data_IF_966083606280
#
_entry.id   IF_966083606280
#
_cell.length_a   1.000
_cell.length_b   1.000
_cell.length_c   1.000
_cell.angle_alpha   90.00
_cell.angle_beta   90.00
_cell.angle_gamma   90.00
#
_symmetry.space_group_name_H-M   'P 1'
#
loop_
_entity.id
_entity.type
_entity.pdbx_description
1 polymer ?
#
# COMPACT_ATOMS: atom_id res chain seq x y z
N UNK A 1 -9.46 -9.16 16.64
CA UNK A 1 -9.98 -9.14 17.44
C UNK A 1 -10.21 -10.50 18.56
N UNK A 2 -10.41 -11.45 17.48
CA UNK A 2 -10.95 -13.00 17.96
C UNK A 2 -9.61 -13.11 18.58
N UNK A 3 -8.33 -13.14 18.09
CA UNK A 3 -7.05 -13.84 18.30
C UNK A 3 -6.71 -12.95 20.20
N UNK A 4 -6.69 -11.81 20.01
CA UNK A 4 -6.85 -11.30 21.72
C UNK A 4 -7.54 -12.26 22.81
N UNK A 5 -8.94 -12.50 22.38
CA UNK A 5 -9.97 -12.99 22.74
C UNK A 5 -9.81 -14.37 23.06
N UNK A 6 -9.24 -14.90 22.50
CA UNK A 6 -8.74 -16.65 22.64
C UNK A 6 -7.30 -16.04 23.38
N UNK A 7 -6.40 -15.53 23.47
CA UNK A 7 -5.59 -15.77 23.96
C UNK A 7 -5.76 -15.26 25.76
N UNK A 8 -6.75 -13.68 25.85
CA UNK A 8 -7.05 -13.81 27.48
C UNK A 8 -7.63 -15.31 27.66
N UNK A 9 -8.68 -15.99 26.95
CA UNK A 9 -9.34 -16.97 27.82
C UNK A 9 -8.28 -17.82 28.30
N UNK A 10 -7.11 -17.86 28.25
CA UNK A 10 -6.52 -18.87 28.27
C UNK A 10 -5.65 -18.67 29.55
N UNK A 11 -5.68 -17.41 30.18
CA UNK A 11 -5.24 -17.19 31.64
C UNK A 11 -5.77 -16.12 32.30
N UNK A 12 -7.00 -15.91 31.88
CA UNK A 12 -7.96 -14.39 31.97
C UNK A 12 -9.73 -15.28 33.08
N UNK A 13 -9.72 -15.01 33.75
CA UNK A 13 -11.15 -15.47 34.30
C UNK A 13 -12.16 -15.09 33.16
N UNK A 14 -12.82 -16.15 33.13
CA UNK A 14 -14.09 -15.47 32.29
C UNK A 14 -15.04 -15.03 32.62
N UNK A 15 -15.24 -14.61 34.18
CA UNK A 15 -16.19 -13.62 34.59
C UNK A 15 -15.80 -12.09 34.01
N UNK A 16 -14.05 -11.67 34.06
CA UNK A 16 -13.52 -10.80 34.20
C UNK A 16 -13.66 -10.05 32.52
N UNK A 17 -13.59 -11.72 31.82
CA UNK A 17 -14.00 -11.09 30.21
C UNK A 17 -15.06 -10.74 29.79
N UNK A 18 -16.23 -11.38 30.77
CA UNK A 18 -17.79 -11.05 30.18
C UNK A 18 -18.08 -9.46 30.66
N UNK A 19 -17.78 -9.10 31.77
CA UNK A 19 -18.01 -8.03 32.50
C UNK A 19 -17.11 -6.75 31.41
N UNK A 20 -16.88 -7.20 30.41
CA UNK A 20 -16.10 -6.16 29.50
C UNK A 20 -16.41 -6.15 28.49
N UNK A 21 -17.37 -4.90 27.69
CA UNK A 21 -17.87 -5.08 26.09
C UNK A 21 -16.93 -5.22 24.91
N UNK A 22 -15.68 -4.94 24.90
CA UNK A 22 -14.49 -5.01 24.76
C UNK A 22 -13.29 -5.88 24.93
N UNK A 23 -13.01 -6.70 24.36
CA UNK A 23 -11.59 -7.49 24.71
C UNK A 23 -10.20 -6.24 24.71
N UNK A 24 -10.37 -5.49 24.27
CA UNK A 24 -9.51 -4.32 25.21
C UNK A 24 -9.44 -3.44 26.62
N UNK A 25 -10.52 -3.76 27.12
CA UNK A 25 -11.18 -3.10 28.29
C UNK A 25 -10.94 -4.27 29.66
N UNK A 26 -10.22 -5.22 29.18
CA UNK A 26 -10.32 -6.82 30.15
C UNK A 26 -9.05 -5.99 30.99
N UNK A 27 -9.67 -5.94 31.78
CA UNK A 27 -8.26 -5.81 33.10
C UNK A 27 -7.03 -6.88 33.88
N UNK A 28 -6.55 -7.77 32.72
CA UNK A 28 -5.81 -8.58 32.57
C UNK A 28 -4.50 -8.84 33.07
N UNK A 29 -3.87 -7.59 33.33
CA UNK A 29 -2.66 -7.47 33.97
C UNK A 29 -3.22 -7.86 35.45
N UNK A 30 -3.92 -7.30 36.19
CA UNK A 30 -4.28 -7.56 37.45
C UNK A 30 -4.36 -8.98 38.00
N UNK A 31 -3.70 -9.55 38.66
CA UNK A 31 -3.50 -10.95 39.27
C UNK A 31 -4.94 -11.85 39.43
N UNK A 32 -5.82 -10.80 40.52
CA UNK A 32 -7.24 -10.76 40.64
C UNK A 32 -8.40 -11.46 39.64
N UNK A 33 -7.81 -10.81 38.64
CA UNK A 33 -8.76 -11.14 37.00
C UNK A 33 -8.57 -12.51 36.48
N UNK A 34 -6.67 -12.93 36.63
CA UNK A 34 -6.53 -13.99 36.16
C UNK A 34 -6.94 -15.41 36.97
N UNK A 35 -6.75 -16.44 36.02
CA UNK A 35 -6.82 -18.03 37.09
C UNK A 35 -6.33 -18.39 37.66
N UNK A 36 -6.18 -19.38 38.69
CA UNK A 36 -5.90 -19.96 39.25
C UNK A 36 -4.47 -21.34 38.78
N UNK A 37 -3.51 -21.38 39.17
CA UNK A 37 -2.17 -21.81 38.39
C UNK A 37 -2.32 -23.53 37.44
N UNK A 38 -3.74 -24.21 38.19
CA UNK A 38 -4.40 -25.24 37.72
C UNK A 38 -5.15 -25.18 36.42
N UNK A 39 -5.86 -23.90 36.27
CA UNK A 39 -6.59 -23.54 35.40
C UNK A 39 -5.89 -22.85 34.25
N UNK A 40 -4.98 -22.63 34.56
CA UNK A 40 -4.18 -22.19 32.99
C UNK A 40 -3.62 -23.26 31.74
N UNK A 41 -4.29 -22.30 30.63
CA UNK A 41 -4.60 -23.15 29.65
C UNK A 41 -3.37 -23.19 28.29
N UNK A 42 -2.14 -24.25 29.01
CA UNK A 42 -1.40 -24.17 28.52
C UNK A 42 -0.79 -25.28 27.40
N UNK A 43 -1.88 -26.30 27.31
CA UNK A 43 -1.63 -27.23 26.47
C UNK A 43 -0.96 -28.43 27.39
N UNK A 44 -1.12 -29.75 26.88
CA UNK A 44 -0.54 -31.23 27.69
C UNK A 44 0.79 -31.47 27.99
N UNK A 45 1.37 -31.00 27.00
CA UNK A 45 2.99 -31.42 26.89
C UNK A 45 3.72 -30.44 28.03
N UNK A 46 3.46 -28.65 27.73
CA UNK A 46 3.59 -28.05 28.85
C UNK A 46 3.09 -28.33 30.13
N UNK A 47 2.38 -28.56 30.16
CA UNK A 47 1.08 -29.46 31.88
C UNK A 47 2.61 -30.13 32.27
N UNK A 48 2.97 -31.47 31.60
CA UNK A 48 3.41 -32.43 31.99
C UNK A 48 4.82 -32.22 32.18
N UNK A 49 5.91 -31.04 31.47
CA UNK A 49 6.62 -30.37 32.28
C UNK A 49 6.64 -29.94 33.39
N UNK A 50 5.62 -29.16 33.66
CA UNK A 50 5.17 -28.36 34.87
C UNK A 50 4.88 -29.04 36.24
N UNK A 51 4.06 -30.20 35.77
CA UNK A 51 4.52 -31.75 37.37
C UNK A 51 5.78 -31.82 37.43
N UNK A 52 6.79 -31.99 36.80
CA UNK A 52 7.90 -32.64 37.46
C UNK A 52 8.97 -31.69 37.57
N UNK A 53 8.43 -30.50 37.86
CA UNK A 53 8.57 -29.31 38.49
C UNK A 53 9.07 -29.21 40.14
N UNK A 54 10.13 -29.04 40.53
CA UNK A 54 9.86 -28.90 42.36
C UNK A 54 9.09 -27.84 42.83
N UNK A 55 8.83 -27.41 43.80
CA UNK A 55 7.71 -26.48 44.28
C UNK A 55 8.03 -25.15 44.46
N UNK A 56 9.18 -24.50 44.30
CA UNK A 56 10.18 -23.82 43.98
C UNK A 56 10.20 -23.20 42.55
N UNK A 57 10.62 -23.76 41.62
CA UNK A 57 10.74 -23.86 40.44
C UNK A 57 9.05 -23.93 39.74
N UNK A 58 8.16 -24.50 40.55
CA UNK A 58 6.67 -24.28 39.73
C UNK A 58 5.99 -22.92 40.05
N UNK A 59 6.15 -22.35 41.06
CA UNK A 59 5.71 -20.95 41.61
C UNK A 59 6.69 -20.12 40.16
N UNK A 60 8.07 -20.54 39.87
CA UNK A 60 8.38 -19.37 38.86
C UNK A 60 8.01 -19.56 37.34
N UNK A 61 7.52 -20.99 37.50
CA UNK A 61 7.18 -20.91 35.69
C UNK A 61 6.25 -20.82 35.33
N UNK A 62 4.81 -20.66 36.76
CA UNK A 62 3.68 -20.27 36.66
C UNK A 62 3.98 -18.67 36.68
N UNK A 63 4.65 -17.86 37.31
CA UNK A 63 4.58 -16.62 37.04
C UNK A 63 5.14 -16.17 35.66
N UNK A 64 6.13 -16.63 35.21
CA UNK A 64 6.64 -16.87 33.56
C UNK A 64 5.56 -16.84 32.57
N UNK A 65 5.12 -18.19 33.16
CA UNK A 65 3.54 -18.16 31.87
C UNK A 65 2.90 -16.87 31.96
N UNK A 66 2.31 -16.56 33.02
CA UNK A 66 1.72 -15.13 32.96
C UNK A 66 2.08 -14.02 32.63
N UNK A 67 3.23 -13.79 32.82
CA UNK A 67 4.19 -12.27 31.92
C UNK A 67 4.13 -12.51 30.76
N UNK A 68 4.54 -13.82 29.69
CA UNK A 68 4.56 -14.38 28.78
C UNK A 68 2.96 -13.99 27.91
N UNK A 69 2.11 -14.35 29.12
CA UNK A 69 0.72 -13.99 27.94
C UNK A 69 0.35 -12.66 28.39
N UNK A 70 0.53 -11.59 29.23
CA UNK A 70 0.75 -10.42 29.47
C UNK A 70 1.14 -10.06 28.65
N UNK A 71 2.46 -9.87 28.59
CA UNK A 71 2.97 -9.18 27.48
C UNK A 71 2.72 -9.33 26.02
N UNK A 72 2.12 -10.82 25.71
CA UNK A 72 1.64 -10.68 24.40
C UNK A 72 0.75 -10.04 24.29
N UNK A 73 -0.18 -9.97 24.86
CA UNK A 73 -1.45 -9.29 25.16
C UNK A 73 -1.13 -7.51 24.89
N UNK A 74 -0.21 -7.20 26.11
CA UNK A 74 0.35 -5.81 25.69
C UNK A 74 1.07 -5.64 24.14
N UNK A 75 2.00 -6.20 23.68
CA UNK A 75 2.08 -6.23 22.45
C UNK A 75 0.99 -6.64 21.47
N UNK A 76 0.02 -7.17 21.79
CA UNK A 76 -1.62 -7.06 20.49
C UNK A 76 -2.03 -5.93 20.88
N UNK A 77 -2.04 -5.00 21.82
CA UNK A 77 -2.34 -3.56 21.93
C UNK A 77 -1.83 -2.41 21.62
N UNK A 78 -0.23 -2.58 21.53
CA UNK A 78 -0.05 -1.86 20.90
C UNK A 78 0.53 -2.09 19.35
N UNK A 79 1.02 -3.05 19.19
CA UNK A 79 1.24 -3.53 17.71
C UNK A 79 -0.11 -3.25 16.78
N UNK A 80 -1.32 -3.61 17.28
CA UNK A 80 -2.00 -3.43 16.20
C UNK A 80 -2.87 -2.01 16.39
N UNK A 81 -3.16 -1.27 15.66
CA UNK A 81 -3.72 -0.39 16.00
C UNK A 81 -5.28 -0.56 16.01
N UNK A 82 -5.78 -1.21 17.17
CA UNK A 82 -7.31 -1.97 17.49
C UNK A 82 -8.16 -0.89 17.81
N UNK A 83 -8.03 -0.09 17.96
CA UNK A 83 -8.36 1.71 18.01
C UNK A 83 -8.07 2.76 16.47
N UNK A 84 -8.04 2.29 15.47
CA UNK A 84 -7.75 2.75 14.52
C UNK A 84 -9.24 3.25 13.92
N UNK A 85 -9.79 4.08 13.48
CA UNK A 85 -11.07 4.65 13.33
C UNK A 85 -10.98 4.20 11.64
N UNK A 86 -10.09 3.80 11.05
CA UNK A 86 -9.90 3.73 9.47
C UNK A 86 -10.26 1.92 9.35
N UNK A 87 -9.70 1.51 10.03
CA UNK A 87 -9.80 -0.15 10.45
C UNK A 87 -11.39 -0.26 10.63
N UNK A 88 -11.75 -0.17 11.71
CA UNK A 88 -13.37 -0.14 12.43
C UNK A 88 -14.05 -0.13 10.91
N UNK A 89 -13.84 1.58 10.29
CA UNK A 89 -14.78 1.78 9.24
C UNK A 89 -14.62 0.39 8.14
N UNK A 90 -13.37 0.12 8.05
CA UNK A 90 -13.38 -0.98 6.81
C UNK A 90 -13.99 -2.34 7.09
N UNK A 91 -14.58 -2.82 8.29
CA UNK A 91 -15.16 -3.85 8.35
C UNK A 91 -16.81 -3.74 8.13
N UNK A 92 -17.18 -2.63 6.91
CA UNK A 92 -18.13 -2.24 5.94
C UNK A 92 -18.12 -3.19 4.70
N UNK A 93 -16.74 -4.02 4.66
CA UNK A 93 -16.56 -4.36 3.57
C UNK A 93 -16.67 -6.03 3.59
N UNK A 94 -17.27 -6.14 5.23
CA UNK A 94 -17.27 -7.82 5.64
C UNK A 94 -18.73 -7.87 5.51
N UNK A 95 -19.29 -9.38 4.64
CA UNK A 95 -20.88 -9.00 4.33
C UNK A 95 -21.48 -9.87 5.62
N UNK A 96 -20.39 -10.44 6.43
CA UNK A 96 -21.23 -10.86 7.90
C UNK A 96 -21.60 -9.94 8.76
N UNK A 97 -21.23 -8.59 8.24
CA UNK A 97 -21.73 -7.42 9.76
C UNK A 97 -22.65 -6.69 8.63
N UNK A 98 -22.94 -6.60 7.36
CA UNK A 98 -23.52 -6.16 6.38
C UNK A 98 -24.72 -5.17 6.90
N UNK A 99 -25.53 -5.82 7.72
CA UNK A 99 -26.42 -5.33 8.75
C UNK A 99 -26.03 -4.10 9.51
N UNK A 100 -25.09 -4.84 10.36
CA UNK A 100 -24.87 -3.40 10.97
C UNK A 100 -23.76 -2.46 10.71
N UNK A 101 -24.15 -2.40 9.24
CA UNK A 101 -22.59 -1.56 8.78
C UNK A 101 -23.61 -0.37 8.17
N UNK A 102 -22.46 0.70 8.91
CA UNK A 102 -23.06 2.15 8.30
C UNK A 102 -22.52 2.83 7.35
N UNK A 103 -23.53 3.63 6.40
CA UNK A 103 -23.42 4.76 5.61
C UNK A 103 -22.37 5.54 5.85
N UNK A 104 -21.83 5.85 7.25
CA UNK A 104 -20.83 6.86 7.53
C UNK A 104 -19.37 6.03 7.03
N UNK A 105 -19.50 4.75 6.99
CA UNK A 105 -18.22 4.07 6.70
C UNK A 105 -17.54 4.29 5.09
N UNK A 106 -18.69 3.83 4.24
CA UNK A 106 -18.66 4.30 3.07
C UNK A 106 -18.44 5.72 2.75
N UNK A 107 -19.23 7.23 3.45
CA UNK A 107 -19.01 8.31 3.16
C UNK A 107 -17.09 8.54 4.05
N UNK A 108 -16.44 7.97 4.72
CA UNK A 108 -15.43 8.12 5.25
C UNK A 108 -14.34 7.84 4.05
N UNK A 109 -14.59 6.57 3.59
CA UNK A 109 -13.79 6.14 2.83
C UNK A 109 -13.91 6.60 1.24
N UNK A 110 -15.05 7.22 0.85
CA UNK A 110 -15.04 7.93 -0.26
C UNK A 110 -14.15 9.55 -0.41
N UNK A 111 -14.61 9.60 0.93
CA UNK A 111 -14.02 11.33 1.15
C UNK A 111 -12.06 11.31 0.69
N UNK A 112 -12.18 9.86 2.18
CA UNK A 112 -10.37 9.62 2.26
C UNK A 112 -10.06 9.23 0.94
N UNK A 113 -10.43 8.18 0.23
CA UNK A 113 -9.68 7.94 -1.13
C UNK A 113 -10.56 8.39 -2.38
N UNK A 114 -10.94 9.49 -2.96
CA UNK A 114 -11.96 9.94 -4.07
C UNK A 114 -12.02 9.20 -5.11
N UNK A 115 -10.95 8.14 -5.56
CA UNK A 115 -10.44 7.61 -6.47
C UNK A 115 -10.94 5.69 -6.12
N UNK A 116 -11.96 5.89 -5.12
CA UNK A 116 -12.21 4.19 -5.08
C UNK A 116 -13.81 4.38 -5.47
N UNK A 117 -14.59 5.28 -5.68
CA UNK A 117 -15.98 5.95 -6.37
C UNK A 117 -16.19 5.73 -7.65
N UNK A 118 -16.33 4.41 -7.54
CA UNK A 118 -16.71 3.82 -9.49
C UNK A 118 -18.01 5.54 -10.05
N UNK A 119 -16.95 5.61 -10.81
CA UNK A 119 -18.00 6.96 -11.46
C UNK A 119 -18.19 6.99 -12.71
N UNK A 120 -19.00 7.20 -13.20
CA UNK A 120 -19.59 7.25 -15.16
C UNK A 120 -18.91 8.11 -15.85
N UNK A 121 -18.87 8.09 -17.19
CA UNK A 121 -17.86 8.92 -17.79
C UNK A 121 -18.41 10.37 -17.93
N UNK A 122 -19.87 10.78 -18.04
CA UNK A 122 -20.66 12.09 -17.81
C UNK A 122 -21.67 12.34 -16.29
N UNK A 123 -21.05 10.82 -15.54
CA UNK A 123 -21.70 11.28 -14.36
C UNK A 123 -21.24 12.13 -13.06
N UNK A 124 -22.04 13.01 -12.66
CA UNK A 124 -21.04 13.78 -11.71
C UNK A 124 -20.77 12.46 -10.13
N UNK A 125 -20.13 13.50 -9.14
CA UNK A 125 -19.11 12.64 -8.04
C UNK A 125 -20.53 12.38 -6.94
N UNK A 126 -21.51 13.32 -6.95
CA UNK A 126 -22.65 13.47 -6.12
C UNK A 126 -23.34 12.27 -6.60
N UNK A 127 -23.59 12.65 -7.64
CA UNK A 127 -24.78 11.31 -8.30
C UNK A 127 -24.33 10.17 -7.69
N UNK A 128 -22.77 10.04 -8.41
CA UNK A 128 -22.07 8.35 -8.10
C UNK A 128 -22.27 8.02 -6.69
N UNK A 129 -21.95 9.19 -5.74
CA UNK A 129 -22.05 8.83 -4.33
C UNK A 129 -23.38 8.22 -4.05
N UNK A 130 -24.56 8.91 -4.39
CA UNK A 130 -25.94 8.96 -4.27
C UNK A 130 -25.78 7.70 -4.55
N UNK A 131 -25.95 7.40 -5.83
CA UNK A 131 -25.93 5.94 -6.51
C UNK A 131 -25.55 4.60 -5.53
N UNK A 132 -24.25 5.08 -4.94
CA UNK A 132 -23.63 3.92 -4.17
C UNK A 132 -24.14 3.59 -3.15
N UNK A 133 -24.71 4.80 -2.17
CA UNK A 133 -25.42 4.43 -1.51
C UNK A 133 -26.91 3.84 -1.27
N UNK A 134 -27.45 4.31 -2.69
CA UNK A 134 -28.67 3.52 -2.96
C UNK A 134 -28.46 2.11 -3.57
N UNK A 135 -27.10 1.72 -3.33
CA UNK A 135 -27.17 0.07 -4.05
C UNK A 135 -26.85 -0.30 -2.59
N UNK A 136 -25.97 0.20 -1.73
CA UNK A 136 -25.54 -0.19 -0.55
C UNK A 136 -26.37 -0.92 0.33
N UNK A 137 -28.17 0.60 0.47
CA UNK A 137 -29.24 0.48 1.31
C UNK A 137 -29.74 -0.70 0.53
N UNK A 138 -30.13 -1.18 -0.93
CA UNK A 138 -30.94 -2.30 -1.31
C UNK A 138 -30.06 -3.52 -0.97
N UNK A 139 -28.75 -3.83 -1.37
CA UNK A 139 -27.92 -4.93 -0.76
C UNK A 139 -28.12 -5.51 0.72
N UNK A 140 -28.48 -4.58 1.59
CA UNK A 140 -28.64 -4.19 2.83
C UNK A 140 -29.91 -5.11 3.46
N UNK A 141 -31.41 -4.77 2.26
CA UNK A 141 -32.64 -5.59 2.28
C UNK A 141 -32.31 -6.58 1.39
N UNK A 142 -31.44 -7.31 1.11
CA UNK A 142 -31.47 -8.36 0.14
C UNK A 142 -30.64 -9.29 0.79
N UNK A 143 -31.60 -10.37 0.65
CA UNK A 143 -31.20 -12.11 0.67
C UNK A 143 -29.70 -12.47 -0.16
N UNK A 144 -28.84 -12.31 0.56
CA UNK A 144 -27.40 -12.66 -0.49
C UNK A 144 -27.43 -14.66 -0.01
N UNK A 145 -27.38 -14.95 -1.16
CA UNK A 145 -26.95 -16.50 -1.04
C UNK A 145 -25.97 -17.07 -0.02
N UNK A 146 -26.28 -18.28 0.86
CA UNK A 146 -25.13 -18.60 1.85
C UNK A 146 -24.02 -18.79 1.27
N UNK A 147 -24.37 -19.94 -0.39
CA UNK A 147 -23.06 -20.36 -1.07
C UNK A 147 -21.94 -18.97 -1.58
N UNK A 148 -22.28 -17.64 -1.13
CA UNK A 148 -21.83 -16.30 -1.33
C UNK A 148 -21.23 -16.25 0.33
N UNK A 149 -21.89 -16.33 1.71
CA UNK A 149 -21.49 -16.03 2.53
C UNK A 149 -20.49 -16.68 3.20
N UNK A 150 -20.87 -18.40 2.79
CA UNK A 150 -19.31 -19.21 3.27
C UNK A 150 -18.71 -19.12 2.59
N UNK A 151 -17.99 -18.64 1.56
CA UNK A 151 -17.03 -18.47 1.10
C UNK A 151 -16.08 -18.14 2.14
N UNK A 152 -14.78 -18.34 1.89
CA UNK A 152 -13.48 -17.76 3.07
C UNK A 152 -13.54 -16.17 2.93
N UNK A 153 -12.92 -16.46 1.23
CA UNK A 153 -12.51 -14.89 0.73
C UNK A 153 -13.57 -13.92 0.56
N UNK A 154 -13.17 -12.69 1.74
CA UNK A 154 -13.94 -11.67 1.19
C UNK A 154 -14.20 -10.77 -0.62
N UNK A 155 -13.16 -10.52 -0.84
CA UNK A 155 -13.42 -10.37 -2.45
C UNK A 155 -13.38 -11.14 -3.30
N UNK A 156 -13.83 -12.35 -3.39
CA UNK A 156 -14.53 -12.98 -4.28
C UNK A 156 -15.77 -13.31 -3.48
N UNK A 157 -16.32 -13.06 -2.08
CA UNK A 157 -17.84 -12.61 -1.54
C UNK A 157 -18.42 -11.99 -2.98
N UNK A 158 -17.68 -10.63 -2.76
CA UNK A 158 -17.66 -9.10 -3.62
C UNK A 158 -17.89 -9.25 -5.00
N UNK A 159 -17.24 -10.29 -5.84
CA UNK A 159 -17.13 -10.38 -7.11
C UNK A 159 -18.74 -11.11 -6.93
N UNK A 160 -18.51 -12.35 -6.51
CA UNK A 160 -20.18 -12.83 -6.61
C UNK A 160 -21.18 -11.95 -6.14
N UNK A 161 -21.00 -10.84 -5.70
CA UNK A 161 -22.16 -9.84 -5.63
C UNK A 161 -22.51 -9.21 -6.48
N UNK A 162 -21.47 -8.44 -7.01
CA UNK A 162 -21.58 -7.62 -8.26
C UNK A 162 -21.80 -8.40 -9.36
N UNK A 163 -22.26 -9.74 -9.48
CA UNK A 163 -22.77 -10.51 -10.25
C UNK A 163 -23.75 -11.03 -10.00
N UNK A 164 -24.58 -10.51 -9.25
CA UNK A 164 -26.10 -10.43 -8.68
C UNK A 164 -26.80 -9.88 -10.16
N UNK A 165 -27.94 -9.88 -10.81
CA UNK A 165 -28.15 -9.33 -11.73
C UNK A 165 -30.17 -9.69 -11.22
N UNK A 166 -30.72 -8.61 -12.01
CA UNK A 166 -32.33 -8.63 -11.49
C UNK A 166 -32.98 -9.69 -12.56
N UNK A 167 -34.45 -9.32 -12.78
CA UNK A 167 -35.05 -10.47 -13.33
C UNK A 167 -35.27 -9.89 -14.92
N UNK A 168 -34.18 -8.70 -15.00
CA UNK A 168 -34.65 -8.04 -16.22
C UNK A 168 -32.99 -8.38 -17.33
N UNK A 169 -32.80 -8.89 -16.24
CA UNK A 169 -30.41 -9.54 -16.45
C UNK A 169 -29.69 -8.19 -16.32
N UNK A 170 -30.14 -6.79 -15.33
CA UNK A 170 -29.42 -5.83 -14.82
C UNK A 170 -28.72 -6.18 -13.85
N UNK A 171 -27.76 -6.03 -13.61
CA UNK A 171 -26.49 -5.75 -12.80
C UNK A 171 -27.16 -5.26 -11.37
N UNK A 172 -27.10 -5.92 -10.53
CA UNK A 172 -28.34 -4.91 -9.26
C UNK A 172 -26.83 -4.30 -8.11
N UNK A 173 -25.95 -4.65 -8.41
CA UNK A 173 -24.59 -4.45 -6.89
C UNK A 173 -23.45 -3.98 -7.28
N UNK A 174 -23.38 -3.39 -8.58
CA UNK A 174 -22.04 -3.75 -9.53
C UNK A 174 -20.75 -2.50 -9.20
N UNK A 175 -22.11 -0.82 -8.63
CA UNK A 175 -20.54 -0.16 -7.77
C UNK A 175 -20.62 -0.48 -6.41
N UNK A 176 -21.30 -0.79 -5.65
CA UNK A 176 -20.82 -0.93 -4.16
C UNK A 176 -19.93 -2.26 -4.49
N UNK A 177 -20.07 -3.41 -5.00
CA UNK A 177 -19.08 -4.44 -5.16
C UNK A 177 -18.20 -3.95 -5.65
N UNK A 178 -17.61 -3.05 -7.00
CA UNK A 178 -16.46 -2.59 -7.54
C UNK A 178 -15.56 -1.57 -6.02
N UNK A 179 -16.52 -0.80 -5.31
CA UNK A 179 -15.85 -0.16 -4.67
C UNK A 179 -15.28 -0.76 -3.58
N UNK A 180 -15.99 -2.18 -3.03
CA UNK A 180 -15.18 -2.66 -2.04
C UNK A 180 -14.19 -3.55 -2.22
N UNK A 181 -14.21 -4.09 -3.66
CA UNK A 181 -12.93 -4.45 -4.41
C UNK A 181 -11.74 -3.41 -3.98
N UNK A 182 -12.04 -1.94 -4.35
CA UNK A 182 -11.06 -1.06 -4.55
C UNK A 182 -10.65 -0.67 -2.96
N UNK A 183 -11.95 -0.85 -1.94
CA UNK A 183 -11.25 -1.11 -0.71
C UNK A 183 -10.33 -2.17 -0.36
N UNK A 184 -10.49 -3.11 -0.48
CA UNK A 184 -10.13 -4.46 -0.17
C UNK A 184 -8.60 -4.41 -0.99
N UNK A 185 -8.20 -3.27 -1.80
CA UNK A 185 -7.36 -2.90 -2.09
C UNK A 185 -6.08 -2.03 -1.77
N UNK A 186 -6.99 -1.24 -0.98
CA UNK A 186 -6.18 0.01 -0.24
C UNK A 186 -4.91 -0.73 0.58
N UNK A 187 -3.57 -0.52 0.68
CA UNK A 187 -2.86 -1.32 1.75
C UNK A 187 -3.29 -0.37 2.93
N UNK A 188 -4.31 -0.88 3.40
CA UNK A 188 -4.34 -0.57 4.73
C UNK A 188 -2.74 -0.97 5.77
N UNK A 189 -1.96 0.04 6.38
CA UNK A 189 -0.99 -0.25 7.33
C UNK A 189 -1.21 -1.39 8.38
N UNK A 190 -1.84 -2.63 8.34
CA UNK A 190 -1.53 -3.86 9.05
C UNK A 190 -0.61 -4.02 8.08
N UNK A 191 0.77 -3.81 8.31
CA UNK A 191 1.99 -4.87 8.38
C UNK A 191 1.83 -6.32 8.66
N UNK A 192 1.17 -7.24 7.60
CA UNK A 192 1.60 -8.57 7.44
C UNK A 192 1.66 -9.13 5.97
N UNK A 193 2.68 -9.00 5.43
CA UNK A 193 3.50 -9.33 3.98
C UNK A 193 2.49 -10.15 3.38
N UNK A 194 1.38 -10.83 4.03
CA UNK A 194 0.93 -12.16 3.87
C UNK A 194 -0.22 -11.82 2.46
N UNK A 195 -1.12 -10.96 2.30
CA UNK A 195 -1.90 -10.90 1.66
C UNK A 195 -1.75 -11.28 0.54
N UNK A 196 -0.49 -10.74 0.01
CA UNK A 196 0.27 -10.58 -1.50
C UNK A 196 0.83 -12.35 -1.93
N UNK A 197 1.04 -12.80 -0.99
CA UNK A 197 2.00 -14.11 -1.27
C UNK A 197 1.38 -15.29 -1.02
N UNK A 198 0.20 -15.31 -0.11
CA UNK A 198 -0.84 -16.45 0.70
C UNK A 198 -1.83 -16.56 -0.93
N UNK A 199 -2.11 -15.73 -1.62
CA UNK A 199 -2.80 -15.77 -2.79
C UNK A 199 -2.16 -16.39 -4.00
N UNK A 200 -0.87 -16.89 -4.10
CA UNK A 200 -0.68 -17.73 -5.02
C UNK A 200 -1.48 -18.84 -5.12
N UNK A 201 -2.67 -18.62 -5.24
CA UNK A 201 -3.25 -19.82 -6.09
C UNK A 201 -2.49 -20.66 -7.01
N UNK A 202 -2.48 -21.56 -7.37
CA UNK A 202 -2.22 -22.07 -8.37
C UNK A 202 -2.57 -22.10 -9.57
N UNK A 203 -2.59 -21.22 -10.38
CA UNK A 203 -3.82 -20.94 -11.51
C UNK A 203 -3.82 -22.27 -12.08
N UNK A 204 -4.63 -22.20 -13.00
CA UNK A 204 -5.03 -23.66 -13.71
C UNK A 204 -3.84 -23.29 -14.43
N UNK A 205 -2.84 -24.88 -14.70
CA UNK A 205 -1.74 -24.80 -15.58
C UNK A 205 -2.08 -24.24 -17.61
N UNK A 206 -1.06 -23.34 -17.23
CA UNK A 206 -1.25 -22.56 -18.76
C UNK A 206 -2.01 -21.08 -18.89
N UNK A 207 -2.22 -20.64 -17.89
CA UNK A 207 -3.36 -19.34 -17.35
C UNK A 207 -2.63 -18.41 -18.18
N UNK A 208 -1.54 -18.51 -18.80
CA UNK A 208 -0.44 -17.26 -19.21
C UNK A 208 0.18 -17.95 -20.33
N UNK A 209 -0.79 -18.55 -21.01
CA UNK A 209 0.65 -19.59 -22.54
C UNK A 209 -0.34 -18.53 -23.19
N UNK A 210 0.76 -17.87 -23.81
CA UNK A 210 0.83 -17.03 -25.06
C UNK A 210 1.07 -15.42 -24.94
N UNK A 211 1.03 -15.26 -23.31
CA UNK A 211 1.49 -13.99 -22.61
C UNK A 211 2.88 -13.83 -22.29
N UNK A 212 3.16 -12.76 -23.24
CA UNK A 212 4.83 -12.03 -23.35
C UNK A 212 4.98 -11.24 -21.82
N UNK A 213 5.61 -11.30 -21.18
CA UNK A 213 5.61 -10.33 -19.35
C UNK A 213 7.51 -10.03 -19.36
N UNK A 214 7.16 -8.21 -18.70
CA UNK A 214 8.84 -8.09 -18.60
C UNK A 214 8.81 -7.71 -16.92
N UNK A 215 9.35 -8.28 -16.15
CA UNK A 215 9.72 -7.75 -14.91
C UNK A 215 10.53 -6.46 -14.83
N UNK A 216 10.24 -5.70 -13.87
CA UNK A 216 11.40 -4.52 -14.09
C UNK A 216 10.86 -3.73 -12.40
N UNK A 217 12.14 -3.34 -11.67
CA UNK A 217 12.42 -2.99 -10.97
C UNK A 217 12.05 -4.30 -9.80
N UNK A 218 12.28 -3.18 -7.76
CA UNK A 218 12.10 -4.10 -7.16
C UNK A 218 10.61 -4.22 -6.65
N UNK A 219 10.22 -5.76 -6.53
CA UNK A 219 8.40 -6.21 -6.48
C UNK A 219 9.10 -5.93 -4.76
N UNK A 220 7.68 -5.45 -3.97
CA UNK A 220 7.73 -5.13 -3.17
C UNK A 220 7.41 -6.92 -2.14
N UNK A 221 7.15 -7.39 -2.58
CA UNK A 221 6.78 -8.89 -2.12
C UNK A 221 6.94 -10.10 -2.27
N UNK A 222 7.90 -10.55 -3.43
CA UNK A 222 8.44 -11.32 -4.50
C UNK A 222 10.01 -11.32 -5.17
N UNK A 223 10.94 -11.49 -4.85
CA UNK A 223 12.06 -11.80 -6.11
C UNK A 223 12.23 -11.77 -7.06
N UNK A 224 12.66 -10.90 -7.77
CA UNK A 224 12.38 -11.17 -9.39
C UNK A 224 12.96 -12.61 -9.83
N UNK A 225 13.65 -12.75 -9.79
CA UNK A 225 13.85 -14.42 -10.20
C UNK A 225 12.45 -15.48 -9.90
N UNK A 226 12.04 -15.36 -8.58
CA UNK A 226 11.25 -16.27 -8.01
C UNK A 226 10.02 -15.79 -9.55
N UNK A 227 9.66 -14.31 -9.01
CA UNK A 227 8.70 -13.73 -10.19
C UNK A 227 8.81 -14.82 -11.13
N UNK A 228 9.42 -14.46 -11.85
CA UNK A 228 9.59 -15.36 -13.41
C UNK A 228 9.44 -16.61 -13.06
N UNK A 229 10.26 -17.61 -12.30
CA UNK A 229 10.01 -19.08 -12.20
C UNK A 229 8.38 -18.84 -11.90
N UNK A 230 7.73 -18.75 -11.13
CA UNK A 230 6.55 -18.20 -10.80
C UNK A 230 5.16 -18.08 -12.19
N UNK A 231 5.95 -17.01 -12.81
CA UNK A 231 5.17 -16.69 -14.39
C UNK A 231 5.40 -17.79 -15.49
N UNK A 232 6.67 -18.26 -15.66
CA UNK A 232 6.75 -19.43 -16.60
C UNK A 232 6.06 -20.69 -16.24
N UNK A 233 5.89 -21.10 -14.76
CA UNK A 233 5.16 -22.34 -14.58
C UNK A 233 3.68 -21.89 -14.80
N UNK A 234 3.37 -20.42 -14.97
CA UNK A 234 1.97 -20.47 -15.28
C UNK A 234 1.61 -20.42 -16.87
N UNK A 235 2.93 -20.94 -17.27
CA UNK A 235 2.86 -20.71 -18.92
C UNK A 235 3.31 -19.48 -19.84
N UNK A 236 3.86 -18.53 -18.69
CA UNK A 236 4.18 -17.21 -19.46
C UNK A 236 5.35 -17.25 -20.20
N UNK A 237 5.71 -16.34 -21.15
CA UNK A 237 7.31 -16.16 -21.79
C UNK A 237 7.64 -14.43 -20.49
N UNK A 238 8.22 -14.78 -19.79
CA UNK A 238 8.93 -13.78 -19.14
C UNK A 238 10.47 -13.49 -19.83
N UNK A 239 10.54 -12.21 -20.28
CA UNK A 239 12.04 -11.24 -20.83
C UNK A 239 12.19 -10.12 -20.01
N UNK A 240 13.74 -9.81 -20.11
CA UNK A 240 14.32 -8.90 -19.88
C UNK A 240 14.06 -7.43 -20.32
N UNK A 241 13.91 -7.13 -21.99
CA UNK A 241 13.41 -6.48 -22.23
C UNK A 241 12.34 -6.36 -23.30
N UNK A 242 11.79 -5.13 -23.42
CA UNK A 242 10.51 -4.60 -23.24
C UNK A 242 10.64 -4.57 -24.98
N UNK A 243 9.41 -5.78 -26.16
CA UNK A 243 9.64 -5.70 -27.34
C UNK A 243 8.17 -5.33 -28.24
N UNK A 244 7.83 -5.60 -29.27
CA UNK A 244 6.42 -5.24 -29.68
C UNK A 244 5.71 -6.56 -29.31
N UNK A 245 6.65 -7.69 -29.17
CA UNK A 245 5.70 -8.65 -28.25
C UNK A 245 5.21 -9.12 -27.59
N UNK A 246 5.41 -7.78 -26.05
CA UNK A 246 5.79 -7.70 -24.85
C UNK A 246 4.13 -7.22 -24.37
N UNK A 247 3.07 -8.50 -23.64
CA UNK A 247 2.05 -8.44 -23.64
C UNK A 247 1.89 -8.03 -22.37
N UNK A 248 2.81 -7.85 -20.98
CA UNK A 248 2.51 -6.96 -20.12
C UNK A 248 3.93 -6.69 -19.19
N UNK A 249 3.42 -5.45 -18.83
CA UNK A 249 4.70 -4.82 -18.28
C UNK A 249 4.83 -4.84 -16.87
N UNK A 250 5.39 -5.69 -15.17
CA UNK A 250 5.46 -5.78 -14.19
C UNK A 250 6.46 -5.07 -13.82
N UNK A 251 5.62 -3.76 -13.30
CA UNK A 251 7.02 -2.42 -12.39
C UNK A 251 6.38 -2.24 -10.89
N UNK A 252 7.77 -3.23 -10.56
CA UNK A 252 8.17 -2.58 -9.07
C UNK A 252 8.72 -1.23 -8.97
N UNK A 253 9.02 -1.10 -7.46
CA UNK A 253 9.66 0.24 -7.14
C UNK A 253 11.21 0.43 -7.65
N UNK A 254 11.99 1.75 -8.07
CA UNK A 254 13.06 2.14 -8.77
C UNK A 254 13.02 1.17 -10.72
N UNK A 255 12.16 1.02 -10.75
CA UNK A 255 11.83 0.62 -12.32
C UNK A 255 11.96 1.52 -13.09
N UNK A 256 13.39 1.46 -14.22
CA UNK A 256 13.99 2.00 -15.08
C UNK A 256 12.99 3.05 -15.97
N UNK A 257 12.77 4.17 -15.76
CA UNK A 257 11.70 5.22 -16.92
C UNK A 257 12.13 4.85 -18.35
N UNK A 258 13.21 4.05 -18.50
CA UNK A 258 13.32 3.58 -19.98
C UNK A 258 12.74 2.62 -20.64
N UNK A 259 12.36 1.45 -19.58
CA UNK A 259 11.06 0.29 -19.82
C UNK A 259 9.95 0.58 -19.79
N UNK A 260 9.57 1.56 -19.00
CA UNK A 260 8.39 2.07 -18.92
C UNK A 260 7.81 2.82 -20.08
N UNK A 261 8.37 4.04 -20.45
CA UNK A 261 8.76 4.76 -21.62
C UNK A 261 8.78 3.83 -23.23
N UNK A 262 9.60 2.52 -23.35
CA UNK A 262 9.70 1.78 -23.74
C UNK A 262 8.10 1.19 -24.41
N UNK A 263 7.68 0.76 -23.23
CA UNK A 263 6.03 -0.54 -22.97
C UNK A 263 5.16 1.05 -23.94
N UNK A 264 5.26 2.39 -23.32
CA UNK A 264 4.02 3.30 -23.99
C UNK A 264 4.21 3.52 -25.23
N UNK A 265 5.67 3.95 -25.36
CA UNK A 265 6.00 3.90 -27.44
C UNK A 265 5.72 2.74 -28.15
N UNK A 266 5.28 2.02 -27.53
CA UNK A 266 4.92 0.82 -28.28
C UNK A 266 3.41 0.71 -28.49
N UNK A 267 2.81 0.74 -27.64
CA UNK A 267 1.09 1.04 -27.70
C UNK A 267 0.19 1.80 -28.42
N UNK A 268 0.67 2.91 -29.37
CA UNK A 268 0.67 4.03 -30.41
C UNK A 268 -0.82 5.19 -29.70
N UNK A 269 -0.44 5.14 -27.90
CA UNK A 269 -0.90 6.63 -27.20
C UNK A 269 -0.04 7.81 -27.23
N UNK A 270 -0.23 8.94 -28.33
CA UNK A 270 0.72 9.94 -28.82
C UNK A 270 -0.27 11.13 -27.36
N UNK A 271 0.60 10.76 -26.34
CA UNK A 271 0.21 11.71 -25.35
C UNK A 271 1.57 12.63 -25.15
N UNK A 272 1.70 13.87 -24.46
CA UNK A 272 2.77 15.23 -24.45
C UNK A 272 4.08 14.24 -23.51
N UNK A 273 4.90 13.80 -24.48
CA UNK A 273 6.16 13.79 -24.04
C UNK A 273 6.38 14.65 -22.63
N UNK A 274 6.61 14.06 -21.04
CA UNK A 274 6.44 14.56 -20.10
C UNK A 274 8.32 15.09 -20.52
N UNK A 275 8.63 16.01 -20.50
CA UNK A 275 10.08 16.78 -20.36
C UNK A 275 10.80 16.41 -19.17
N UNK A 276 11.35 15.37 -19.18
CA UNK A 276 12.64 15.41 -18.00
C UNK A 276 13.53 16.54 -18.34
N UNK A 277 13.53 17.44 -16.90
CA UNK A 277 14.49 18.44 -17.62
C UNK A 277 16.02 18.03 -16.99
N UNK A 278 16.31 18.03 -18.21
CA UNK A 278 17.70 17.31 -18.45
C UNK A 278 19.02 18.68 -17.58
N UNK A 279 19.54 18.62 -16.85
CA UNK A 279 20.23 19.39 -16.41
C UNK A 279 21.55 18.94 -16.87
N UNK A 280 22.22 20.21 -17.96
CA UNK A 280 23.46 20.81 -18.67
C UNK A 280 24.68 20.66 -17.50
N UNK A 281 25.57 20.71 -18.03
CA UNK A 281 27.19 21.22 -17.12
C UNK A 281 27.30 22.71 -18.12
N UNK A 282 28.28 23.50 -17.37
CA UNK A 282 28.97 24.73 -17.99
C UNK A 282 29.43 24.33 -19.11
N UNK A 283 30.28 23.44 -19.00
CA UNK A 283 31.03 23.08 -20.59
C UNK A 283 29.91 22.82 -21.97
N UNK A 284 29.51 22.10 -21.62
CA UNK A 284 28.47 22.02 -22.80
C UNK A 284 27.45 22.96 -23.15
N UNK A 285 26.63 23.90 -21.91
CA UNK A 285 26.26 25.08 -22.38
C UNK A 285 27.04 26.28 -23.12
N UNK A 286 28.47 25.90 -22.61
CA UNK A 286 29.01 26.70 -24.00
C UNK A 286 29.62 26.50 -25.21
N UNK A 287 29.54 25.29 -25.38
CA UNK A 287 29.24 24.75 -26.46
C UNK A 287 28.60 24.93 -27.47
N UNK A 288 27.36 24.74 -26.90
CA UNK A 288 26.07 25.13 -27.73
C UNK A 288 25.51 26.70 -27.94
N UNK A 289 26.63 27.36 -26.43
CA UNK A 289 26.33 28.79 -27.11
C UNK A 289 27.70 29.45 -27.79
N UNK A 290 28.56 28.95 -28.09
CA UNK A 290 29.18 28.93 -29.35
C UNK A 290 28.68 29.01 -31.00
N UNK A 291 28.27 27.62 -30.92
CA UNK A 291 27.38 27.24 -32.02
C UNK A 291 26.20 28.09 -32.48
N UNK A 292 25.49 28.49 -31.53
CA UNK A 292 24.49 29.59 -31.78
C UNK A 292 24.51 30.90 -31.78
N UNK A 293 26.09 31.49 -31.65
CA UNK A 293 26.75 32.54 -32.25
C UNK A 293 26.95 32.93 -33.47
N UNK A 294 27.36 31.69 -34.29
CA UNK A 294 27.89 31.53 -35.51
C UNK A 294 26.81 30.92 -36.25
N UNK A 295 25.76 29.79 -35.95
CA UNK A 295 24.54 29.48 -36.51
C UNK A 295 22.91 29.80 -36.53
N UNK A 296 23.07 30.54 -35.50
CA UNK A 296 21.89 30.96 -34.89
C UNK A 296 21.46 29.96 -34.02
N UNK A 297 20.23 30.38 -33.20
CA UNK A 297 19.97 29.44 -31.99
C UNK A 297 18.94 28.73 -32.65
N UNK A 298 18.11 27.98 -33.77
CA UNK A 298 17.38 27.52 -34.40
C UNK A 298 18.25 26.61 -34.61
N UNK A 299 19.52 25.92 -35.43
CA UNK A 299 20.55 25.53 -35.77
C UNK A 299 20.82 24.76 -34.51
N UNK A 300 21.48 25.83 -33.59
CA UNK A 300 22.18 24.82 -32.22
C UNK A 300 21.11 24.22 -31.55
N UNK A 301 19.99 24.36 -31.44
CA UNK A 301 18.97 24.10 -30.96
C UNK A 301 18.72 22.35 -31.74
N UNK A 302 18.96 22.47 -33.43
CA UNK A 302 18.34 21.50 -34.16
C UNK A 302 19.48 20.41 -33.93
N UNK A 303 20.96 20.94 -33.78
CA UNK A 303 22.42 20.39 -33.39
C UNK A 303 23.00 19.45 -32.14
N UNK A 304 22.12 20.16 -31.34
CA UNK A 304 22.53 19.63 -29.67
C UNK A 304 21.15 19.29 -29.47
N UNK A 305 19.66 19.07 -29.60
CA UNK A 305 18.84 18.28 -28.98
C UNK A 305 18.18 19.26 -27.75
N UNK A 306 18.88 20.27 -28.00
CA UNK A 306 18.09 21.20 -26.88
C UNK A 306 17.19 22.09 -27.03
N UNK A 307 15.85 22.18 -26.38
CA UNK A 307 15.19 23.58 -26.94
C UNK A 307 15.46 24.41 -27.00
N UNK A 308 15.20 25.66 -28.16
CA UNK A 308 15.44 26.86 -28.29
C UNK A 308 15.40 27.93 -27.33
N UNK A 309 14.67 27.73 -25.98
CA UNK A 309 14.37 28.25 -25.31
C UNK A 309 15.54 28.18 -24.17
N UNK A 310 15.84 26.94 -24.04
CA UNK A 310 16.82 27.09 -23.38
C UNK A 310 18.27 27.49 -24.22
N UNK A 311 18.43 27.63 -25.39
CA UNK A 311 19.48 27.54 -25.53
C UNK A 311 19.75 29.51 -25.40
N UNK A 312 18.50 30.39 -25.89
CA UNK A 312 18.11 31.56 -25.71
C UNK A 312 18.14 32.07 -24.35
N UNK A 313 17.99 31.49 -23.03
CA UNK A 313 18.18 31.57 -21.78
C UNK A 313 19.66 31.61 -21.41
N UNK A 314 20.56 30.61 -22.06
CA UNK A 314 22.01 30.33 -21.87
C UNK A 314 22.38 31.62 -22.12
N UNK A 315 21.69 31.98 -23.53
CA UNK A 315 22.96 33.24 -23.94
C UNK A 315 22.64 34.47 -23.01
N UNK A 316 21.45 34.45 -22.44
CA UNK A 316 21.30 35.53 -21.59
C UNK A 316 22.39 35.45 -20.72
N UNK A 317 22.51 34.44 -20.26
CA UNK A 317 23.43 34.14 -19.07
C UNK A 317 25.07 33.66 -19.46
N UNK A 318 25.20 33.74 -20.58
CA UNK A 318 26.64 33.63 -21.36
C UNK A 318 27.84 34.13 -20.23
N UNK A 319 27.75 35.11 -19.67
CA UNK A 319 28.93 35.43 -18.72
C UNK A 319 29.14 34.63 -17.41
N UNK A 320 27.86 34.40 -16.94
CA UNK A 320 28.04 33.74 -15.74
C UNK A 320 28.31 32.30 -16.05
N UNK A 321 27.95 31.46 -17.03
CA UNK A 321 28.32 30.36 -17.61
C UNK A 321 30.04 30.46 -18.13
N UNK A 322 30.29 31.18 -18.90
CA UNK A 322 32.03 31.11 -18.58
C UNK A 322 32.61 31.29 -17.52
N UNK A 323 32.17 32.03 -16.44
CA UNK A 323 32.83 32.39 -15.47
C UNK A 323 32.67 31.22 -14.21
N UNK A 324 32.05 30.47 -14.34
CA UNK A 324 31.59 28.61 -13.80
C UNK A 324 32.66 27.47 -14.12
N UNK A 325 32.57 27.10 -13.13
CA UNK A 325 33.58 25.68 -12.83
C UNK A 325 32.69 24.54 -14.33
N UNK A 326 33.06 23.58 -14.95
CA UNK A 326 32.58 23.07 -16.40
C UNK A 326 31.69 22.20 -15.59
N UNK A 327 31.81 22.02 -14.49
CA UNK A 327 30.94 20.62 -13.83
C UNK A 327 29.46 21.01 -13.02
N UNK A 328 29.35 22.78 -13.27
CA UNK A 328 28.40 23.08 -12.54
C UNK A 328 26.87 22.93 -13.69
N UNK A 329 26.18 22.61 -13.09
CA UNK A 329 24.46 22.71 -13.91
C UNK A 329 23.95 23.57 -13.27
N UNK A 330 23.73 24.26 -12.33
CA UNK A 330 22.66 25.17 -11.50
C UNK A 330 23.43 26.86 -11.56
N UNK A 331 22.45 27.45 -12.60
CA UNK A 331 22.61 29.10 -12.63
C UNK A 331 21.81 29.80 -11.87
N UNK A 332 20.87 29.31 -11.04
CA UNK A 332 20.06 29.90 -9.95
C UNK A 332 20.85 30.83 -9.23
N UNK A 333 19.99 32.31 -8.97
CA UNK A 333 20.65 32.87 -7.96
C UNK A 333 19.51 31.54 -6.65
N UNK A 334 20.42 32.30 -5.35
CA UNK A 334 20.06 31.08 -4.32
C UNK A 334 18.63 31.83 -4.05
N UNK A 335 17.64 31.37 -4.38
CA UNK A 335 16.04 31.39 -3.96
C UNK A 335 16.05 31.37 -2.67
N UNK A 336 15.98 32.47 -1.81
CA UNK A 336 15.17 32.01 -0.10
C UNK A 336 13.95 31.20 -0.57
N UNK A 337 13.74 29.91 -0.05
CA UNK A 337 13.01 28.75 -0.59
C UNK A 337 11.02 29.44 0.54
N UNK A 338 10.91 28.83 0.23
CA UNK A 338 9.20 28.96 -0.07
C UNK A 338 8.84 29.48 1.87
N UNK A 339 9.45 28.92 2.52
CA UNK A 339 9.48 28.98 4.26
C UNK A 339 10.92 29.52 4.61
N UNK A 340 10.97 30.28 4.82
CA UNK A 340 12.73 30.73 5.01
C UNK A 340 12.58 30.45 6.78
N UNK A 341 11.97 30.46 7.56
CA UNK A 341 11.70 30.20 8.79
C UNK A 341 11.81 29.25 9.44
N UNK A 342 11.28 28.21 8.07
CA UNK A 342 11.71 26.56 8.56
C UNK A 342 12.88 25.61 8.72
N UNK A 343 13.45 26.49 7.20
CA UNK A 343 14.65 26.29 7.43
C UNK A 343 16.07 26.43 8.58
N UNK A 344 15.86 27.53 8.71
CA UNK A 344 16.33 28.59 9.86
C UNK A 344 16.43 27.16 11.14
N UNK A 345 15.18 27.06 11.87
CA UNK A 345 14.69 26.10 12.28
C UNK A 345 15.37 24.91 12.27
N UNK A 346 15.06 23.87 11.29
CA UNK A 346 15.95 22.69 11.09
C UNK A 346 17.44 22.71 11.20
N UNK A 347 17.81 24.14 10.58
CA UNK A 347 19.55 24.47 10.44
C UNK A 347 20.05 24.08 12.48
N UNK A 348 19.56 24.58 13.01
CA UNK A 348 19.21 24.93 14.27
C UNK A 348 19.00 23.27 15.21
N UNK A 349 17.94 22.63 14.87
CA UNK A 349 17.71 21.29 15.11
C UNK A 349 18.97 20.32 14.93
N UNK A 350 19.17 20.33 13.82
CA UNK A 350 20.39 19.56 12.88
C UNK A 350 21.63 19.65 13.99
N UNK A 351 22.01 21.35 13.87
CA UNK A 351 23.33 21.47 14.95
C UNK A 351 23.25 21.17 16.67
N UNK A 352 22.30 20.78 17.22
CA UNK A 352 21.93 20.43 18.19
C UNK A 352 22.26 18.74 17.87
N UNK A 353 21.70 18.13 17.33
CA UNK A 353 21.69 16.86 17.35
C UNK A 353 23.05 16.68 17.17
N UNK A 354 23.79 17.40 16.20
CA UNK A 354 25.18 17.01 16.17
C UNK A 354 26.02 17.15 17.49
N UNK A 355 25.61 18.00 18.03
CA UNK A 355 26.42 18.63 19.40
C UNK A 355 26.27 17.11 20.41
N UNK A 356 24.69 16.87 19.91
CA UNK A 356 24.90 15.79 21.31
C UNK A 356 25.07 14.70 20.99
N UNK A 357 25.58 14.70 19.86
CA UNK A 357 26.44 13.18 19.00
C UNK A 357 27.84 13.23 19.21
N UNK A 358 28.26 14.43 19.59
CA UNK A 358 29.73 14.42 20.42
C UNK A 358 30.49 13.49 21.51
N UNK A 359 31.21 12.64 21.60
CA UNK A 359 31.06 11.57 23.37
C UNK A 359 32.09 12.29 23.90
#
# INVERSE_FOLDING_TARGET
MQFLRDLLARFVNPSAIKACSSPLEVPYQDLKNQKANEDLVLGCRTLSVAKGLRASKKQEFFSTVRKYFTVTCDYIRHKFSLKNETLNKAEVANLKFLNDASFTSLRFFVESFPQILPQGKNESRVEAFDALEGEFAELQAHRISEDILSEERIDVQWSEVGRITSVDEEVKFGRVSKMMLQLLAIPHSNAECERIFRMVKKGAPGCLKGVTLVVTGVLECIERDDAKELLERCGAKVTQSVSRNTTYLVAGRDSGPAKIRKCISIDGMEGPTPKTRVHHDAAFKRTVIGCAETDGNRAASRSFGVPETCVRDWRKQKQKIADSKASRKGFSEPQQGRFPQIKELLGEYVLEQQAAQQP
#
